data_IF_011019130171
#
_entry.id   IF_011019130171
#
_cell.length_a   1.000
_cell.length_b   1.000
_cell.length_c   1.000
_cell.angle_alpha   90.00
_cell.angle_beta   90.00
_cell.angle_gamma   90.00
#
_symmetry.space_group_name_H-M   'P 1'
#
loop_
_entity.id
_entity.type
_entity.pdbx_description
1 polymer ?
#
# COMPACT_ATOMS: atom_id res chain seq x y z
N UNK A 1 -36.09 11.30 -13.72
CA UNK A 1 -34.94 11.50 -14.01
C UNK A 1 -33.92 11.51 -13.12
N UNK A 2 -33.31 10.41 -12.71
CA UNK A 2 -32.17 10.22 -11.93
C UNK A 2 -31.63 8.96 -12.51
N UNK A 3 -30.30 9.72 -13.40
CA UNK A 3 -29.32 8.61 -14.13
C UNK A 3 -28.27 8.72 -14.18
N UNK A 4 -27.90 10.24 -13.98
CA UNK A 4 -26.83 10.72 -13.97
C UNK A 4 -25.80 10.57 -12.76
N UNK A 5 -26.38 10.05 -11.53
CA UNK A 5 -25.56 9.63 -9.85
C UNK A 5 -24.77 8.87 -9.70
N UNK A 6 -25.39 7.80 -10.76
CA UNK A 6 -24.46 6.24 -10.59
C UNK A 6 -23.18 5.98 -11.18
N UNK A 7 -22.82 6.90 -12.20
CA UNK A 7 -21.72 6.79 -12.79
C UNK A 7 -20.22 7.46 -12.03
N UNK A 8 -21.15 8.86 -11.38
CA UNK A 8 -19.82 9.51 -10.91
C UNK A 8 -19.30 8.96 -9.66
N UNK A 9 -20.01 8.23 -8.92
CA UNK A 9 -19.35 7.68 -7.76
C UNK A 9 -18.65 6.60 -8.13
N UNK A 10 -18.81 5.75 -8.44
CA UNK A 10 -17.87 4.56 -9.30
C UNK A 10 -16.55 5.01 -10.14
N UNK A 11 -16.85 5.98 -11.03
CA UNK A 11 -15.20 6.54 -11.27
C UNK A 11 -14.41 6.91 -10.30
N UNK A 12 -15.03 7.90 -9.73
CA UNK A 12 -14.18 8.26 -8.25
C UNK A 12 -14.01 7.32 -7.30
N UNK A 13 -14.62 6.37 -7.38
CA UNK A 13 -13.91 5.10 -6.08
C UNK A 13 -12.90 4.46 -6.54
N UNK A 14 -13.06 3.95 -8.24
CA UNK A 14 -12.22 3.20 -8.98
C UNK A 14 -10.87 4.20 -9.01
N UNK A 15 -10.82 5.41 -9.67
CA UNK A 15 -9.71 6.58 -9.36
C UNK A 15 -9.27 6.54 -7.74
N UNK A 16 -9.76 6.06 -6.94
CA UNK A 16 -9.28 6.79 -5.46
C UNK A 16 -8.51 5.30 -5.14
N UNK A 17 -9.20 4.02 -5.62
CA UNK A 17 -8.51 2.71 -4.96
C UNK A 17 -7.45 2.21 -5.80
N UNK A 18 -7.54 2.82 -7.47
CA UNK A 18 -6.19 3.16 -8.18
C UNK A 18 -5.05 3.56 -7.89
N UNK A 19 -5.35 4.92 -7.43
CA UNK A 19 -4.14 5.70 -7.56
C UNK A 19 -3.58 5.51 -5.94
N UNK A 20 -4.20 4.86 -5.11
CA UNK A 20 -3.14 4.53 -3.50
C UNK A 20 -2.40 3.15 -4.45
N UNK A 21 -3.02 2.24 -4.43
CA UNK A 21 -2.53 1.10 -5.16
C UNK A 21 -1.00 1.52 -5.95
N UNK A 22 -1.12 2.74 -6.91
CA UNK A 22 -0.14 2.94 -8.03
C UNK A 22 0.96 3.38 -7.05
N UNK A 23 0.37 4.41 -5.80
CA UNK A 23 1.84 4.76 -4.95
C UNK A 23 2.54 3.91 -4.72
N UNK A 24 2.69 2.46 -4.17
CA UNK A 24 3.28 1.52 -3.48
C UNK A 24 3.52 0.64 -4.52
N UNK A 25 2.89 0.82 -6.10
CA UNK A 25 3.62 -0.14 -6.70
C UNK A 25 4.36 0.14 -7.98
N UNK A 26 4.18 1.58 -8.20
CA UNK A 26 5.23 2.33 -9.16
C UNK A 26 6.58 2.22 -9.10
N UNK A 27 7.01 1.58 -8.40
CA UNK A 27 9.05 1.40 -7.60
C UNK A 27 9.17 0.24 -8.50
N UNK A 28 8.43 -0.44 -8.99
CA UNK A 28 8.23 -1.78 -9.70
C UNK A 28 8.41 -2.28 -11.13
N UNK A 29 8.41 -0.95 -11.65
CA UNK A 29 8.31 -0.53 -12.86
C UNK A 29 9.16 0.25 -13.95
N UNK A 30 10.01 -0.37 -14.60
CA UNK A 30 10.98 0.62 -15.43
C UNK A 30 10.44 1.42 -16.65
N UNK A 31 9.30 0.68 -17.32
CA UNK A 31 8.51 1.14 -18.31
C UNK A 31 7.28 2.00 -18.20
N UNK A 32 6.94 2.77 -19.11
CA UNK A 32 5.55 3.44 -19.10
C UNK A 32 4.48 1.95 -19.77
N UNK A 33 5.13 1.67 -20.54
CA UNK A 33 4.02 0.39 -21.23
C UNK A 33 3.11 -0.46 -20.31
N UNK A 34 4.76 -0.93 -19.48
CA UNK A 34 4.07 -2.41 -18.94
C UNK A 34 3.69 -1.74 -17.30
N UNK A 35 3.51 -0.56 -16.93
CA UNK A 35 3.44 0.32 -16.02
C UNK A 35 1.38 0.49 -16.07
N UNK A 36 1.36 1.41 -17.68
CA UNK A 36 -0.13 1.41 -17.82
C UNK A 36 -0.59 0.08 -18.05
N UNK A 37 -0.55 -1.11 -18.92
CA UNK A 37 -0.68 -2.22 -18.29
C UNK A 37 -1.01 -2.84 -17.21
N UNK A 38 -0.23 -2.63 -16.03
CA UNK A 38 -0.52 -3.01 -14.66
C UNK A 38 -1.59 -1.95 -14.47
N UNK A 39 -1.68 -0.66 -14.35
CA UNK A 39 -2.97 0.15 -13.87
C UNK A 39 -4.15 -0.54 -14.63
N UNK A 40 -4.23 -0.80 -15.86
CA UNK A 40 -5.36 -1.04 -16.21
C UNK A 40 -5.87 -2.61 -16.08
N UNK A 41 -4.90 -3.29 -16.01
CA UNK A 41 -5.19 -4.71 -15.36
C UNK A 41 -5.95 -4.66 -13.54
N UNK A 42 -4.93 -3.99 -13.23
CA UNK A 42 -5.76 -3.48 -11.38
C UNK A 42 -6.85 -2.62 -11.36
N UNK A 43 -7.21 -1.86 -12.43
CA UNK A 43 -8.32 -1.18 -12.78
C UNK A 43 -9.83 -2.29 -12.99
N UNK A 44 -9.23 -3.19 -14.32
CA UNK A 44 -10.21 -4.49 -14.28
C UNK A 44 -10.49 -4.84 -12.76
N UNK A 45 -9.56 -5.23 -12.08
CA UNK A 45 -9.74 -5.94 -11.10
C UNK A 45 -10.41 -5.48 -9.64
N UNK A 46 -10.43 -4.12 -9.71
CA UNK A 46 -11.22 -3.08 -9.12
C UNK A 46 -12.92 -2.80 -9.33
N UNK A 47 -12.84 -3.07 -10.90
CA UNK A 47 -14.35 -3.01 -11.71
C UNK A 47 -15.40 -3.92 -10.62
N UNK A 48 -15.89 -4.29 -9.72
CA UNK A 48 -16.38 -5.25 -8.93
C UNK A 48 -17.77 -4.36 -8.26
N UNK A 49 -18.40 -3.53 -8.90
CA UNK A 49 -19.15 -2.65 -8.87
C UNK A 49 -21.02 -3.16 -9.42
N UNK A 50 -21.94 -3.24 -8.68
CA UNK A 50 -22.97 -3.56 -9.00
C UNK A 50 -23.25 -3.56 -10.38
N UNK A 51 -22.98 -2.36 -11.40
CA UNK A 51 -22.68 -2.30 -12.59
C UNK A 51 -21.44 -2.02 -12.64
N UNK A 52 -20.87 -2.99 -13.47
CA UNK A 52 -19.46 -2.43 -14.10
C UNK A 52 -18.91 -1.41 -14.45
N UNK A 53 -18.01 -0.74 -14.96
CA UNK A 53 -18.31 0.41 -15.63
C UNK A 53 -17.60 -0.22 -17.39
N UNK A 54 -18.02 0.68 -18.36
CA UNK A 54 -17.34 0.74 -19.31
C UNK A 54 -15.65 0.12 -19.87
N UNK A 55 -15.30 -0.48 -20.27
CA UNK A 55 -13.95 -0.83 -20.92
C UNK A 55 -13.18 0.72 -20.69
N UNK A 56 -13.86 1.48 -21.67
CA UNK A 56 -13.34 3.01 -22.21
C UNK A 56 -13.14 3.79 -21.08
N UNK A 57 -14.14 3.92 -20.10
CA UNK A 57 -13.83 4.64 -18.77
C UNK A 57 -12.87 3.98 -18.09
N UNK A 58 -12.83 2.65 -17.89
CA UNK A 58 -12.10 2.03 -17.31
C UNK A 58 -10.27 2.48 -17.63
N UNK A 59 -10.03 2.40 -18.96
CA UNK A 59 -9.11 2.84 -19.78
C UNK A 59 -8.28 3.94 -19.61
N UNK A 60 -9.66 5.16 -19.77
CA UNK A 60 -9.18 6.55 -19.34
C UNK A 60 -8.82 6.63 -18.09
N UNK A 61 -9.64 6.25 -16.91
CA UNK A 61 -9.17 6.32 -15.53
C UNK A 61 -7.73 5.40 -15.18
N UNK A 62 -7.52 4.52 -15.72
CA UNK A 62 -6.25 4.03 -15.51
C UNK A 62 -5.27 4.97 -16.48
N UNK A 63 -5.36 5.42 -17.47
CA UNK A 63 -4.25 6.08 -18.38
C UNK A 63 -3.97 7.71 -17.45
N UNK A 64 -4.92 8.10 -16.82
CA UNK A 64 -4.65 9.35 -16.11
C UNK A 64 -3.98 8.91 -14.82
N UNK A 65 -4.05 7.69 -14.16
CA UNK A 65 -2.88 7.76 -12.81
C UNK A 65 -2.00 7.20 -13.62
N UNK A 66 -1.60 6.29 -14.36
CA UNK A 66 -0.34 5.73 -14.88
C UNK A 66 0.38 6.96 -15.46
N UNK A 67 -0.21 7.89 -16.13
CA UNK A 67 0.82 9.07 -16.47
C UNK A 67 1.03 10.29 -15.37
N UNK A 68 0.40 10.31 -14.79
CA UNK A 68 0.18 11.05 -13.32
C UNK A 68 1.31 10.70 -12.13
N UNK A 69 1.28 9.30 -12.26
CA UNK A 69 2.09 8.48 -11.61
C UNK A 69 3.78 8.54 -12.58
N UNK A 70 3.69 8.12 -13.48
CA UNK A 70 5.11 8.66 -14.36
C UNK A 70 5.92 9.40 -14.27
N UNK A 71 4.91 11.13 -14.75
CA UNK A 71 5.63 12.07 -14.28
C UNK A 71 5.90 13.25 -13.55
N UNK A 72 4.77 12.86 -12.61
CA UNK A 72 5.34 13.73 -11.30
C UNK A 72 5.20 12.93 -9.63
N UNK A 73 5.35 11.43 -9.81
CA UNK A 73 5.62 11.04 -8.55
C UNK A 73 7.13 10.72 -8.65
N UNK A 74 7.11 11.06 -7.24
CA UNK A 74 8.35 11.00 -6.98
C UNK A 74 8.62 9.77 -5.86
N UNK A 75 8.98 8.93 -6.58
CA UNK A 75 9.17 7.48 -6.09
C UNK A 75 10.10 7.34 -5.02
N UNK A 76 11.29 8.05 -5.17
CA UNK A 76 12.20 8.09 -4.12
C UNK A 76 12.21 8.89 -2.99
N UNK A 77 11.43 10.18 -3.03
CA UNK A 77 10.71 10.95 -2.03
C UNK A 77 9.67 10.15 -1.25
N UNK A 78 8.77 9.26 -1.93
CA UNK A 78 7.58 8.12 -1.41
C UNK A 78 8.38 7.09 -0.61
N UNK A 79 9.31 6.83 -0.83
CA UNK A 79 10.36 5.50 -0.32
C UNK A 79 11.16 6.02 0.74
N UNK A 80 11.41 7.48 0.97
CA UNK A 80 12.08 7.58 2.40
C UNK A 80 11.14 8.59 2.89
N UNK A 81 9.62 8.89 2.82
CA UNK A 81 8.66 8.58 3.86
C UNK A 81 8.37 7.68 4.49
N UNK A 82 8.30 6.52 3.46
CA UNK A 82 7.93 5.02 4.15
C UNK A 82 8.62 4.92 5.14
N UNK A 83 10.16 4.71 4.71
CA UNK A 83 11.20 4.22 5.06
C UNK A 83 11.72 4.61 6.95
N UNK A 84 10.74 6.59 6.92
CA UNK A 84 11.35 7.42 7.74
C UNK A 84 9.81 7.04 8.85
N UNK A 85 8.54 6.72 7.84
CA UNK A 85 7.77 6.10 8.98
C UNK A 85 7.57 4.39 9.60
N UNK A 86 8.58 3.58 9.25
CA UNK A 86 8.62 2.31 9.62
C UNK A 86 10.13 2.59 10.51
N UNK A 87 10.74 3.19 10.53
CA UNK A 87 12.30 3.31 11.78
C UNK A 87 11.15 3.84 13.04
N UNK A 88 9.96 5.06 12.55
CA UNK A 88 9.42 5.97 13.88
C UNK A 88 9.08 4.54 14.25
N UNK A 89 7.83 3.62 13.94
CA UNK A 89 7.35 2.78 14.30
C UNK A 89 7.73 1.60 14.86
N UNK A 90 9.00 1.35 14.76
CA UNK A 90 9.99 0.31 14.98
C UNK A 90 10.78 0.59 16.61
N UNK A 91 11.27 1.65 16.80
CA UNK A 91 11.51 2.57 17.50
C UNK A 91 10.43 2.43 18.79
N UNK A 92 9.08 3.02 17.93
CA UNK A 92 8.11 2.30 19.00
C UNK A 92 8.07 1.57 19.72
N UNK A 93 7.93 0.64 18.87
CA UNK A 93 7.37 -0.80 19.21
C UNK A 93 8.58 -1.78 19.93
N UNK A 94 9.90 -1.16 19.81
CA UNK A 94 10.74 -1.22 20.64
C UNK A 94 10.75 -1.16 21.89
N UNK A 95 10.11 0.33 22.15
CA UNK A 95 10.26 0.67 23.47
C UNK A 95 9.14 -0.04 24.23
N UNK A 96 7.90 -0.36 23.54
CA UNK A 96 6.86 -0.96 24.17
C UNK A 96 7.42 -2.35 24.49
N UNK A 97 8.54 -3.11 23.87
CA UNK A 97 8.70 -4.66 23.99
C UNK A 97 9.46 -4.22 24.77
N UNK A 98 10.36 -3.66 24.97
CA UNK A 98 11.65 -3.96 25.50
C UNK A 98 11.68 -4.01 27.51
N UNK A 99 10.44 -3.42 28.12
CA UNK A 99 10.59 -4.03 29.38
C UNK A 99 10.05 -5.47 29.56
N UNK A 100 9.21 -5.91 29.13
CA UNK A 100 8.62 -7.22 28.76
C UNK A 100 9.50 -7.94 28.15
N UNK A 101 10.46 -8.08 27.36
CA UNK A 101 11.84 -8.93 26.77
C UNK A 101 12.56 -8.83 27.52
N UNK A 102 13.16 -7.36 28.54
CA UNK A 102 14.17 -7.70 29.46
C UNK A 102 13.46 -8.82 30.84
N UNK A 103 12.67 -9.07 30.78
CA UNK A 103 11.98 -9.00 32.32
C UNK A 103 11.84 -10.99 32.10
N UNK A 104 11.48 -10.98 30.77
CA UNK A 104 11.39 -12.72 30.13
C UNK A 104 12.66 -13.22 30.23
N UNK A 105 13.82 -12.65 29.46
CA UNK A 105 14.99 -12.99 29.43
C UNK A 105 15.83 -13.04 30.91
N UNK A 106 15.24 -12.56 32.03
CA UNK A 106 16.26 -12.60 33.20
C UNK A 106 15.21 -13.57 33.46
N UNK A 107 13.80 -13.76 33.95
CA UNK A 107 13.31 -15.38 34.46
C UNK A 107 14.02 -16.30 33.63
N UNK A 108 14.15 -16.25 31.89
CA UNK A 108 14.47 -17.82 31.17
C UNK A 108 15.88 -17.70 32.14
N UNK A 109 17.16 -16.74 32.17
CA UNK A 109 18.33 -17.22 33.09
C UNK A 109 18.27 -18.16 34.33
N UNK A 110 17.60 -17.15 34.95
CA UNK A 110 17.27 -17.74 36.29
C UNK A 110 16.86 -19.19 36.64
N UNK A 111 16.06 -19.71 35.43
CA UNK A 111 15.63 -21.10 35.39
C UNK A 111 16.86 -22.08 35.12
N UNK A 112 17.64 -21.85 34.00
CA UNK A 112 18.46 -22.54 33.78
C UNK A 112 19.55 -22.37 34.25
N UNK A 113 19.81 -21.26 35.79
CA UNK A 113 20.81 -20.98 36.60
C UNK A 113 20.73 -21.93 37.49
N UNK A 114 19.04 -22.08 38.10
CA UNK A 114 18.55 -23.12 39.07
C UNK A 114 18.38 -24.67 38.12
N UNK A 115 18.20 -24.90 37.24
CA UNK A 115 18.84 -26.35 36.66
C UNK A 115 20.16 -26.72 36.71
N UNK A 116 21.23 -25.75 36.80
CA UNK A 116 22.38 -26.16 36.43
C UNK A 116 23.38 -26.34 38.69
N UNK A 117 22.09 -25.94 39.03
CA UNK A 117 22.74 -25.97 40.72
C UNK A 117 21.82 -27.71 41.66
N UNK A 118 21.42 -28.14 40.93
CA UNK A 118 20.89 -29.50 41.25
C UNK A 118 22.13 -30.51 40.74
#
# INVERSE_FOLDING_TARGET
KKTEAVGVGRNVSLFESLRHWAYSHRRNYDNHTAWFCACLSHAEALNTFATPLEFNELKATAKSVAKWTWERFDVAASNARFSEKQARRGRLGGMKGAPKTNTLRQMQLIDIQAGLMQ
#
